data_IF_634022564940
#
_entry.id   IF_634022564940
#
_cell.length_a   1.000
_cell.length_b   1.000
_cell.length_c   1.000
_cell.angle_alpha   90.00
_cell.angle_beta   90.00
_cell.angle_gamma   90.00
#
_symmetry.space_group_name_H-M   'P 1'
#
loop_
_entity.id
_entity.type
_entity.pdbx_description
1 polymer ?
#
# COMPACT_ATOMS: atom_id res chain seq x y z
N UNK A 1 11.96 -19.31 -0.22
CA UNK A 1 13.30 -19.04 0.24
C UNK A 1 13.93 -18.68 1.61
N UNK A 2 15.17 -19.13 2.49
CA UNK A 2 15.46 -18.94 3.44
C UNK A 2 15.56 -17.39 3.75
N UNK A 3 15.24 -17.22 4.76
CA UNK A 3 15.10 -16.03 5.73
C UNK A 3 16.50 -15.20 5.40
N UNK A 4 17.66 -15.69 5.52
CA UNK A 4 18.69 -14.86 5.75
C UNK A 4 19.22 -14.34 3.69
N UNK A 5 18.44 -14.60 3.40
CA UNK A 5 18.52 -14.67 1.52
C UNK A 5 17.53 -13.40 1.48
N UNK A 6 16.17 -13.69 1.84
CA UNK A 6 15.30 -12.91 2.30
C UNK A 6 15.89 -11.10 2.57
N UNK A 7 16.09 -11.49 3.73
CA UNK A 7 16.84 -10.35 4.68
C UNK A 7 17.92 -9.71 3.55
N UNK A 8 19.02 -10.56 3.17
CA UNK A 8 19.91 -10.16 2.51
C UNK A 8 19.47 -9.01 0.72
N UNK A 9 18.49 -9.31 0.66
CA UNK A 9 18.04 -8.70 -0.87
C UNK A 9 17.04 -7.46 -0.18
N UNK A 10 16.50 -7.69 0.71
CA UNK A 10 15.49 -6.13 1.32
C UNK A 10 16.30 -5.52 1.68
N UNK A 11 18.08 -5.98 2.31
CA UNK A 11 18.69 -4.57 2.57
C UNK A 11 20.03 -4.41 1.67
N UNK A 12 19.67 -4.64 0.34
CA UNK A 12 19.83 -4.43 -0.82
C UNK A 12 19.16 -3.47 -1.12
N UNK A 13 17.80 -3.55 -1.48
CA UNK A 13 16.91 -3.01 -1.98
C UNK A 13 17.25 -1.18 -1.25
N UNK A 14 16.72 -1.75 0.15
CA UNK A 14 16.80 -0.42 1.01
C UNK A 14 18.51 0.95 0.67
N UNK A 15 19.20 -0.39 0.79
CA UNK A 15 20.88 0.76 0.57
C UNK A 15 20.57 1.26 -0.87
N UNK A 16 19.82 0.36 -2.02
CA UNK A 16 19.76 0.66 -3.13
C UNK A 16 18.80 2.20 -3.51
N UNK A 17 18.16 1.92 -2.80
CA UNK A 17 17.14 3.55 -2.88
C UNK A 17 17.52 4.79 -1.86
N UNK A 18 18.70 4.23 -0.50
CA UNK A 18 19.22 5.29 -0.01
C UNK A 18 20.13 6.18 -0.86
N UNK A 19 20.72 5.37 -1.46
CA UNK A 19 21.98 6.00 -2.58
C UNK A 19 21.54 6.68 -3.99
N UNK A 20 20.28 6.36 -4.28
CA UNK A 20 19.58 6.43 -5.68
C UNK A 20 19.47 8.13 -5.57
N UNK A 21 20.25 8.50 -6.97
CA UNK A 21 20.33 10.04 -7.32
C UNK A 21 19.01 10.52 -7.83
N UNK A 22 17.80 10.89 -6.82
CA UNK A 22 16.99 11.85 -7.02
C UNK A 22 16.91 12.79 -7.41
N UNK A 23 17.31 13.57 -8.67
CA UNK A 23 17.54 14.66 -9.45
C UNK A 23 16.50 15.84 -9.40
N UNK A 24 16.55 16.98 -9.36
CA UNK A 24 15.11 18.11 -9.94
C UNK A 24 15.06 17.69 -10.91
N UNK A 25 15.94 17.43 -12.25
CA UNK A 25 15.65 17.40 -13.31
C UNK A 25 15.02 15.74 -13.97
N UNK A 26 15.17 15.05 -12.87
CA UNK A 26 14.65 13.66 -13.41
C UNK A 26 13.13 14.19 -13.00
N UNK A 27 12.65 14.54 -11.41
CA UNK A 27 11.68 14.74 -11.09
C UNK A 27 10.92 15.72 -11.97
N UNK A 28 11.43 16.54 -12.60
CA UNK A 28 10.72 17.68 -13.38
C UNK A 28 10.12 16.60 -15.15
N UNK A 29 11.15 16.03 -15.49
CA UNK A 29 11.03 14.99 -16.24
C UNK A 29 9.57 14.41 -16.56
N UNK A 30 9.93 13.79 -15.07
CA UNK A 30 8.61 12.59 -14.80
C UNK A 30 7.17 13.76 -15.12
N UNK A 31 7.32 14.97 -14.48
CA UNK A 31 6.05 15.78 -14.09
C UNK A 31 5.27 16.16 -15.83
N UNK A 32 6.54 16.47 -16.57
CA UNK A 32 6.64 16.55 -18.21
C UNK A 32 5.72 15.65 -19.04
N UNK A 33 6.39 13.89 -18.45
CA UNK A 33 6.00 12.63 -18.90
C UNK A 33 4.21 12.51 -18.67
N UNK A 34 4.00 12.82 -17.58
CA UNK A 34 2.18 12.60 -16.52
C UNK A 34 1.62 13.55 -17.39
N UNK A 35 2.33 15.09 -17.64
CA UNK A 35 1.42 15.92 -18.41
C UNK A 35 1.18 15.24 -19.88
N UNK A 36 1.68 15.01 -20.70
CA UNK A 36 2.18 14.61 -21.87
C UNK A 36 0.90 13.33 -21.77
N UNK A 37 1.26 12.21 -21.15
CA UNK A 37 -0.25 11.38 -20.91
C UNK A 37 -1.31 11.43 -20.72
N UNK A 38 -1.82 12.70 -19.62
CA UNK A 38 -3.19 12.95 -19.98
C UNK A 38 -3.73 13.57 -21.34
N UNK A 39 -2.76 14.25 -21.54
CA UNK A 39 -3.11 15.10 -23.11
C UNK A 39 -3.09 14.37 -24.33
N UNK A 40 -2.78 12.93 -24.32
CA UNK A 40 -2.56 12.18 -25.02
C UNK A 40 -3.97 10.96 -24.94
N UNK A 41 -4.24 11.04 -23.92
CA UNK A 41 -5.81 10.48 -23.33
C UNK A 41 -6.95 11.41 -23.31
N UNK A 42 -6.71 12.19 -22.66
CA UNK A 42 -7.87 12.89 -22.57
C UNK A 42 -8.13 13.28 -24.40
N UNK A 43 -7.35 13.25 -25.41
CA UNK A 43 -7.70 13.92 -26.99
C UNK A 43 -8.29 12.72 -26.94
N UNK A 44 -7.54 11.51 -27.14
CA UNK A 44 -8.37 10.25 -27.52
C UNK A 44 -9.53 9.90 -26.60
N UNK A 45 -10.53 10.17 -25.79
CA UNK A 45 -11.42 10.31 -25.44
C UNK A 45 -11.06 8.86 -24.42
N UNK A 46 -10.07 7.86 -24.30
CA UNK A 46 -9.73 6.98 -23.87
C UNK A 46 -9.72 6.63 -22.52
N UNK A 47 -10.55 6.95 -21.45
CA UNK A 47 -10.66 7.17 -20.32
C UNK A 47 -9.95 6.11 -19.35
N UNK A 48 -10.50 5.00 -20.05
CA UNK A 48 -9.50 3.77 -19.57
C UNK A 48 -7.83 3.52 -19.20
N UNK A 49 -7.72 4.33 -20.38
CA UNK A 49 -5.90 4.21 -20.52
C UNK A 49 -5.52 5.76 -19.96
N UNK A 50 -6.59 6.87 -19.88
CA UNK A 50 -5.84 7.75 -18.89
C UNK A 50 -5.50 7.34 -17.28
N UNK A 51 -7.40 6.54 -16.66
CA UNK A 51 -7.28 6.12 -15.55
C UNK A 51 -5.48 4.96 -15.08
N UNK A 52 -5.28 4.41 -16.28
CA UNK A 52 -4.18 3.24 -16.34
C UNK A 52 -2.51 4.21 -16.39
N UNK A 53 -2.86 5.38 -17.14
CA UNK A 53 -1.40 6.27 -17.20
C UNK A 53 -1.04 7.06 -15.64
N UNK A 54 -2.33 7.65 -15.41
CA UNK A 54 -2.52 8.19 -14.08
C UNK A 54 -1.57 7.63 -12.77
N UNK A 55 -2.27 6.54 -12.87
CA UNK A 55 -2.09 5.06 -11.85
C UNK A 55 -0.40 4.50 -12.07
N UNK A 56 -0.19 4.67 -12.86
CA UNK A 56 1.62 4.55 -13.14
C UNK A 56 2.58 5.95 -13.03
N UNK A 57 1.79 6.49 -13.71
CA UNK A 57 2.47 8.35 -13.33
C UNK A 57 2.75 8.12 -11.77
N UNK A 58 1.64 8.51 -10.88
CA UNK A 58 1.66 8.04 -9.45
C UNK A 58 2.64 7.59 -8.81
N UNK A 59 2.45 5.74 -9.37
CA UNK A 59 3.71 4.74 -9.30
C UNK A 59 4.70 5.29 -9.10
N UNK A 60 5.09 6.07 -9.84
CA UNK A 60 6.94 7.04 -9.66
C UNK A 60 7.23 7.61 -8.72
N UNK A 61 6.29 8.10 -8.73
CA UNK A 61 6.07 9.41 -7.50
C UNK A 61 5.90 9.03 -5.93
N UNK A 62 4.92 8.39 -5.86
CA UNK A 62 4.47 7.14 -4.11
C UNK A 62 5.36 6.18 -4.20
N UNK A 63 6.68 6.08 -5.41
CA UNK A 63 7.66 4.76 -5.42
C UNK A 63 8.76 5.02 -4.72
N UNK A 64 9.82 5.37 -5.21
CA UNK A 64 11.15 5.48 -4.68
C UNK A 64 11.61 6.96 -4.59
N UNK A 65 10.98 7.91 -5.22
CA UNK A 65 11.24 8.94 -4.52
C UNK A 65 10.85 9.43 -2.82
N UNK A 66 9.89 9.16 -2.54
CA UNK A 66 9.31 9.47 -1.13
C UNK A 66 9.98 8.14 -0.20
N UNK A 67 10.16 7.22 -0.54
CA UNK A 67 10.83 6.26 0.44
C UNK A 67 12.54 6.63 0.75
N UNK A 68 13.47 7.25 -0.69
CA UNK A 68 14.55 7.29 -0.36
C UNK A 68 14.68 8.97 0.35
N UNK A 69 13.26 9.90 0.42
CA UNK A 69 13.66 11.30 1.48
C UNK A 69 13.12 10.61 2.62
N UNK A 70 12.35 9.48 3.04
CA UNK A 70 12.01 8.90 4.03
C UNK A 70 13.08 8.26 4.94
N UNK A 71 14.13 7.31 4.04
CA UNK A 71 15.26 6.99 4.35
C UNK A 71 16.72 7.57 4.84
N UNK A 72 16.32 8.74 4.17
CA UNK A 72 17.45 10.00 4.67
C UNK A 72 17.03 10.36 5.49
N UNK A 73 16.13 10.41 6.17
CA UNK A 73 15.26 11.43 7.54
C UNK A 73 14.72 12.72 7.12
N UNK A 74 14.14 12.66 5.48
CA UNK A 74 13.68 14.12 4.94
C UNK A 74 11.98 13.54 5.17
N UNK A 75 11.17 14.23 6.40
CA UNK A 75 9.67 14.08 6.69
C UNK A 75 8.74 14.26 5.35
N UNK A 76 9.10 15.15 5.06
CA UNK A 76 8.41 15.47 3.84
C UNK A 76 8.09 14.47 2.93
N UNK A 77 8.67 13.06 3.04
CA UNK A 77 8.90 12.02 1.78
C UNK A 77 6.84 11.65 2.43
N UNK A 78 6.75 11.68 3.49
CA UNK A 78 5.04 11.07 3.79
C UNK A 78 4.31 12.13 3.32
N UNK A 79 4.62 13.34 2.95
CA UNK A 79 3.41 14.01 2.27
C UNK A 79 2.85 13.68 0.87
N UNK A 80 3.76 13.24 0.30
CA UNK A 80 3.95 12.52 -1.31
C UNK A 80 3.66 11.48 -0.87
N UNK A 81 3.35 10.26 0.18
CA UNK A 81 2.65 9.10 0.13
C UNK A 81 1.12 9.76 1.00
N UNK A 82 0.91 11.03 1.25
CA UNK A 82 -0.13 11.77 0.91
C UNK A 82 -1.09 12.05 -0.24
N UNK A 83 -0.76 12.67 -0.91
CA UNK A 83 -0.37 13.41 -2.50
C UNK A 83 -1.05 11.97 -3.37
N UNK A 84 -0.10 10.74 -3.16
CA UNK A 84 -0.76 9.67 -3.86
C UNK A 84 -2.10 8.77 -3.52
N UNK A 85 -2.33 8.74 -2.00
CA UNK A 85 -3.43 8.54 -1.81
C UNK A 85 -4.42 9.64 -1.74
N UNK A 86 -4.27 10.55 -2.39
CA UNK A 86 -5.40 11.81 -2.44
C UNK A 86 -6.30 11.37 -3.90
N UNK A 87 -5.15 10.96 -5.15
CA UNK A 87 -4.89 11.10 -6.24
C UNK A 87 -5.62 9.68 -6.24
N UNK A 88 -5.60 8.38 -5.75
CA UNK A 88 -6.33 7.40 -6.01
C UNK A 88 -7.34 7.73 -5.75
N UNK A 89 -8.15 8.78 -4.09
CA UNK A 89 -9.03 9.10 -3.91
C UNK A 89 -9.91 9.26 -5.35
N UNK A 90 -9.33 10.23 -6.34
CA UNK A 90 -10.13 10.48 -7.41
C UNK A 90 -10.04 9.13 -8.53
N UNK A 91 -8.95 8.79 -8.75
CA UNK A 91 -9.65 7.45 -9.60
C UNK A 91 -10.14 6.41 -9.23
N UNK A 92 -10.40 5.76 -7.63
CA UNK A 92 -11.24 5.05 -7.26
C UNK A 92 -12.55 5.94 -7.61
N UNK A 93 -12.83 6.75 -7.50
CA UNK A 93 -13.92 7.17 -7.42
C UNK A 93 -14.55 7.64 -8.68
N UNK A 94 -13.68 8.66 -9.81
CA UNK A 94 -13.99 8.51 -11.15
C UNK A 94 -13.78 7.12 -12.21
N UNK A 95 -13.25 6.33 -11.96
CA UNK A 95 -12.87 5.38 -12.32
C UNK A 95 -12.97 3.81 -11.88
N UNK A 96 -13.78 3.87 -10.60
CA UNK A 96 -14.07 2.40 -10.38
C UNK A 96 -14.88 1.39 -11.31
N UNK A 97 -15.61 1.77 -12.26
CA UNK A 97 -15.90 0.95 -12.90
C UNK A 97 -14.71 0.23 -13.95
N UNK A 98 -13.65 0.77 -14.08
CA UNK A 98 -12.45 0.47 -15.43
C UNK A 98 -11.36 -0.27 -14.61
N UNK A 99 -11.76 -0.99 -13.26
CA UNK A 99 -10.91 -1.68 -12.42
C UNK A 99 -9.23 -1.23 -12.72
N UNK A 100 -8.97 -0.19 -12.95
CA UNK A 100 -7.68 0.69 -12.83
C UNK A 100 -6.72 0.18 -11.89
N UNK A 101 -7.00 0.15 -10.90
CA UNK A 101 -6.11 0.04 -9.33
C UNK A 101 -5.98 -1.66 -9.27
N UNK A 102 -4.67 -2.00 -9.63
CA UNK A 102 -3.95 -3.41 -9.29
C UNK A 102 -4.69 -3.81 -7.88
N UNK A 103 -5.05 -5.25 -8.17
CA UNK A 103 -4.71 -5.87 -6.51
C UNK A 103 -4.26 -5.58 -5.69
N UNK A 104 -2.51 -5.31 -6.45
CA UNK A 104 -1.44 -5.18 -5.95
C UNK A 104 -0.92 -3.92 -4.94
N UNK A 105 -1.94 -3.09 -5.44
CA UNK A 105 -1.38 -1.88 -4.66
C UNK A 105 -3.05 -1.38 -3.90
N UNK A 106 -3.92 -1.86 -3.58
CA UNK A 106 -4.98 -1.43 -2.82
C UNK A 106 -5.17 -2.07 -1.30
N UNK A 107 -3.86 -2.64 -1.21
CA UNK A 107 -3.83 -3.40 0.54
C UNK A 107 -3.12 -1.98 1.24
N UNK A 108 -1.91 -1.53 0.80
CA UNK A 108 -1.65 0.23 1.04
C UNK A 108 -2.52 1.37 1.29
N UNK A 109 -2.86 1.27 0.27
CA UNK A 109 -4.59 2.33 0.64
C UNK A 109 -5.29 2.20 1.47
N UNK A 110 -5.77 0.50 1.46
CA UNK A 110 -6.91 0.46 2.74
C UNK A 110 -6.27 0.74 4.03
N UNK A 111 -4.84 0.24 4.06
CA UNK A 111 -4.52 0.36 5.49
C UNK A 111 -3.77 1.59 5.74
N UNK A 112 -3.19 2.51 5.07
CA UNK A 112 -2.76 3.90 5.27
C UNK A 112 -3.93 4.61 5.39
N UNK A 113 -4.69 4.74 4.50
CA UNK A 113 -6.20 5.64 4.53
C UNK A 113 -6.87 5.21 6.02
N UNK A 114 -6.51 4.04 6.43
CA UNK A 114 -7.41 3.73 7.49
C UNK A 114 -6.65 4.07 9.21
N UNK A 115 -5.64 4.23 8.71
CA UNK A 115 -4.26 4.54 9.80
C UNK A 115 -4.60 6.24 9.93
N UNK A 116 -5.18 6.84 8.85
CA UNK A 116 -4.96 8.16 8.78
C UNK A 116 -6.80 8.89 8.53
N UNK A 117 -7.23 8.29 9.17
CA UNK A 117 -8.67 8.67 9.41
C UNK A 117 -9.46 9.03 7.90
N UNK A 118 -8.85 8.43 6.73
CA UNK A 118 -9.06 9.02 5.64
C UNK A 118 -10.39 7.80 5.38
N UNK A 119 -11.53 8.03 5.95
CA UNK A 119 -12.80 7.28 6.03
C UNK A 119 -13.45 6.55 4.32
N UNK A 120 -13.75 7.65 3.71
CA UNK A 120 -14.00 7.60 2.63
C UNK A 120 -13.29 6.85 1.36
N UNK A 121 -12.27 7.09 1.66
CA UNK A 121 -10.99 6.42 0.50
C UNK A 121 -10.97 5.12 1.22
N UNK A 122 -10.58 5.01 2.51
CA UNK A 122 -10.77 3.40 3.47
C UNK A 122 -11.74 2.36 2.94
N UNK A 123 -13.20 3.13 2.78
CA UNK A 123 -13.65 2.54 2.31
C UNK A 123 -14.51 1.93 0.76
N UNK A 124 -13.68 3.47 -0.14
CA UNK A 124 -14.13 2.60 -1.50
C UNK A 124 -12.98 1.95 -2.25
N UNK A 125 -11.51 1.95 -1.99
CA UNK A 125 -10.76 0.65 -1.82
C UNK A 125 -10.95 -0.47 -1.68
N UNK A 126 -11.79 -0.72 0.17
CA UNK A 126 -12.05 -2.12 0.43
C UNK A 126 -13.56 -2.73 -0.38
N UNK A 127 -14.09 -1.20 -0.99
CA UNK A 127 -15.36 -1.87 -2.06
C UNK A 127 -14.93 -2.35 -3.18
N UNK A 128 -13.83 -2.19 -3.55
CA UNK A 128 -13.28 -2.07 -5.10
C UNK A 128 -12.37 -3.42 -4.69
N UNK A 129 -11.83 -3.70 -3.33
CA UNK A 129 -10.95 -4.97 -3.58
C UNK A 129 -12.08 -6.20 -3.49
N UNK A 130 -13.51 -5.96 -2.86
CA UNK A 130 -14.59 -7.00 -3.04
C UNK A 130 -14.97 -7.31 -4.29
N UNK A 131 -14.82 -6.54 -4.96
CA UNK A 131 -15.46 -6.92 -6.17
C UNK A 131 -13.92 -7.64 -7.25
N UNK A 132 -12.94 -7.28 -6.94
CA UNK A 132 -11.78 -8.47 -7.42
C UNK A 132 -11.49 -9.37 -6.95
N UNK A 133 -11.86 -9.51 -5.60
CA UNK A 133 -11.85 -11.26 -4.57
C UNK A 133 -13.18 -11.74 -5.19
N UNK A 134 -14.25 -11.34 -5.57
CA UNK A 134 -15.23 -12.08 -6.56
C UNK A 134 -15.09 -12.08 -7.39
N UNK A 135 -14.40 -11.48 -8.40
CA UNK A 135 -14.01 -11.79 -9.98
C UNK A 135 -12.66 -13.23 -9.77
N UNK A 136 -12.03 -13.16 -9.09
CA UNK A 136 -10.83 -14.17 -9.01
C UNK A 136 -10.81 -14.88 -7.26
N UNK A 137 -11.82 -15.19 -6.73
CA UNK A 137 -11.83 -15.67 -5.27
C UNK A 137 -10.48 -16.71 -5.45
N UNK A 138 -10.66 -17.23 -6.57
CA UNK A 138 -9.41 -18.84 -5.92
C UNK A 138 -7.78 -18.11 -6.38
N UNK A 139 -7.38 -17.05 -7.07
CA UNK A 139 -6.40 -16.65 -6.80
C UNK A 139 -5.87 -16.38 -5.42
N UNK A 140 -6.87 -16.01 -4.37
CA UNK A 140 -6.56 -16.03 -2.82
C UNK A 140 -6.37 -17.32 -2.31
N UNK A 141 -6.28 -18.27 -2.89
CA UNK A 141 -6.32 -19.70 -2.20
C UNK A 141 -5.18 -19.87 -2.15
N UNK A 142 -3.73 -19.61 -3.22
CA UNK A 142 -2.67 -19.81 -2.73
C UNK A 142 -1.69 -18.66 -3.15
N UNK A 143 -1.96 -17.63 -3.52
CA UNK A 143 -1.09 -16.52 -3.95
C UNK A 143 -2.07 -14.83 -3.36
N UNK A 144 -1.71 -13.98 -3.69
CA UNK A 144 -2.31 -12.33 -3.40
C UNK A 144 -2.72 -12.43 -2.42
N UNK A 145 -2.41 -13.07 -1.28
CA UNK A 145 -3.04 -13.03 0.06
C UNK A 145 -2.88 -12.22 1.25
N UNK A 146 -1.61 -10.84 0.78
CA UNK A 146 -1.69 -9.87 1.90
C UNK A 146 -2.66 -8.96 1.16
N UNK A 147 -3.34 -8.32 0.13
CA UNK A 147 -4.35 -7.49 0.25
C UNK A 147 -5.60 -7.32 1.08
N UNK A 148 -5.84 -9.65 0.91
CA UNK A 148 -7.06 -10.13 1.64
C UNK A 148 -6.87 -9.77 3.09
N UNK A 149 -5.51 -10.28 3.63
CA UNK A 149 -5.45 -10.09 5.01
C UNK A 149 -5.62 -8.53 5.48
N UNK A 150 -4.81 -7.24 4.56
CA UNK A 150 -5.33 -5.81 4.74
C UNK A 150 -6.75 -5.52 5.02
N UNK A 151 -7.57 -6.42 3.92
CA UNK A 151 -8.94 -6.38 3.47
C UNK A 151 -9.62 -6.55 5.03
N UNK A 152 -9.08 -8.09 5.79
CA UNK A 152 -9.49 -8.63 6.29
C UNK A 152 -9.42 -7.55 7.95
N UNK A 153 -8.23 -7.09 8.36
CA UNK A 153 -7.74 -6.48 9.17
C UNK A 153 -8.80 -5.02 9.41
N UNK A 154 -9.24 -3.98 8.06
CA UNK A 154 -9.82 -3.19 8.09
C UNK A 154 -11.60 -3.96 8.33
N UNK A 155 -11.88 -5.03 7.81
CA UNK A 155 -13.06 -5.40 8.17
C UNK A 155 -13.72 -5.40 9.77
N UNK A 156 -12.48 -6.26 10.26
CA UNK A 156 -12.11 -5.82 12.14
C UNK A 156 -12.35 -4.58 12.53
N UNK A 157 -11.52 -3.99 11.99
CA UNK A 157 -11.58 -2.46 12.53
C UNK A 157 -12.92 -1.86 12.55
N UNK A 158 -14.08 -2.26 11.16
CA UNK A 158 -15.03 -1.14 11.42
C UNK A 158 -16.12 -1.75 11.76
N UNK A 159 -16.11 -3.33 11.33
CA UNK A 159 -17.26 -3.81 11.99
C UNK A 159 -17.22 -4.56 13.16
N UNK A 160 -15.60 -4.89 14.09
CA UNK A 160 -15.50 -5.25 14.96
C UNK A 160 -15.61 -7.09 15.09
N UNK A 161 -15.57 -7.57 14.25
CA UNK A 161 -15.25 -8.88 13.38
C UNK A 161 -14.69 -8.78 12.03
N UNK A 162 -14.57 -10.61 12.27
CA UNK A 162 -13.60 -11.28 11.35
C UNK A 162 -14.53 -11.36 10.15
N UNK A 163 -14.10 -11.37 9.12
CA UNK A 163 -14.67 -11.52 7.92
C UNK A 163 -14.33 -13.02 7.94
N UNK A 164 -15.45 -14.25 7.63
CA UNK A 164 -15.19 -15.43 7.39
C UNK A 164 -14.98 -15.72 5.79
N UNK A 165 -15.50 -14.97 5.42
CA UNK A 165 -15.44 -15.60 3.78
C UNK A 165 -13.72 -15.48 3.34
N UNK A 166 -13.11 -14.31 4.10
CA UNK A 166 -12.09 -13.82 3.40
C UNK A 166 -10.96 -14.86 4.07
N UNK A 167 -11.56 -15.31 6.20
CA UNK A 167 -10.72 -15.99 6.49
C UNK A 167 -10.69 -17.15 6.23
N UNK A 168 -11.70 -17.88 5.40
CA UNK A 168 -11.76 -19.08 5.25
C UNK A 168 -11.04 -19.67 3.87
N UNK A 169 -10.66 -18.43 3.10
CA UNK A 169 -10.00 -18.49 1.93
C UNK A 169 -8.49 -18.09 2.13
N UNK A 170 -8.22 -17.93 2.80
CA UNK A 170 -6.90 -18.12 3.54
C UNK A 170 -6.16 -19.04 3.51
N UNK A 171 -5.05 -19.59 3.04
CA UNK A 171 -4.57 -20.70 3.11
C UNK A 171 -4.27 -21.32 4.65
N UNK A 172 -4.51 -22.84 4.97
CA UNK A 172 -4.75 -22.86 6.17
C UNK A 172 -3.87 -23.02 7.08
N UNK A 173 -2.27 -23.14 6.81
CA UNK A 173 -0.70 -22.75 7.54
C UNK A 173 -0.39 -21.41 7.13
N UNK A 174 -1.24 -20.80 6.47
CA UNK A 174 -0.62 -19.01 6.46
C UNK A 174 -0.45 -18.31 7.56
N UNK A 175 0.69 -17.49 7.65
CA UNK A 175 1.04 -16.67 8.65
C UNK A 175 -0.28 -15.85 9.14
N UNK A 176 -1.16 -14.72 7.96
CA UNK A 176 -1.92 -13.91 8.08
C UNK A 176 -3.31 -14.93 8.84
N UNK A 177 -3.33 -16.35 8.83
CA UNK A 177 -4.97 -16.92 9.28
C UNK A 177 -4.41 -17.00 10.77
N UNK A 178 -2.70 -17.78 11.16
CA UNK A 178 -2.21 -17.93 12.11
C UNK A 178 -3.04 -16.54 13.07
N UNK A 179 -2.38 -15.54 12.77
CA UNK A 179 -2.23 -14.25 13.33
C UNK A 179 -3.55 -13.82 13.57
N UNK A 180 -4.70 -14.28 12.69
CA UNK A 180 -6.21 -14.17 13.06
C UNK A 180 -6.76 -14.94 13.98
N UNK A 181 -6.42 -15.99 14.04
CA UNK A 181 -6.72 -17.01 15.14
C UNK A 181 -5.94 -16.55 16.33
N UNK A 182 -4.95 -15.60 16.76
CA UNK A 182 -4.04 -15.40 18.06
C UNK A 182 -4.31 -13.63 17.86
N UNK A 183 -5.63 -13.13 17.32
CA UNK A 183 -5.81 -11.76 17.65
C UNK A 183 -6.20 -11.59 18.51
N UNK A 184 -6.69 -11.78 19.88
CA UNK A 184 -7.12 -11.81 21.23
C UNK A 184 -6.07 -12.33 21.85
N UNK A 185 -5.05 -13.08 21.38
CA UNK A 185 -4.17 -13.44 22.28
C UNK A 185 -3.53 -12.54 23.30
N UNK A 186 -2.98 -12.85 24.32
CA UNK A 186 -2.31 -12.41 25.86
C UNK A 186 -0.85 -12.30 25.84
N UNK A 187 -0.73 -13.54 24.96
CA UNK A 187 0.88 -14.46 24.76
C UNK A 187 1.51 -13.41 23.76
N UNK A 188 2.57 -12.43 24.17
CA UNK A 188 3.02 -11.70 23.41
C UNK A 188 4.50 -12.27 22.97
N UNK A 189 4.57 -13.71 23.18
CA UNK A 189 5.82 -14.28 22.37
C UNK A 189 5.28 -14.77 21.24
N UNK A 190 4.02 -15.67 21.44
CA UNK A 190 3.44 -16.09 20.04
C UNK A 190 3.07 -15.37 18.91
N UNK A 191 2.86 -14.05 19.63
CA UNK A 191 2.28 -13.10 18.80
C UNK A 191 3.83 -12.45 18.18
N UNK A 192 4.96 -12.29 18.71
CA UNK A 192 5.83 -11.92 18.49
C UNK A 192 6.73 -12.53 17.01
N UNK A 193 6.59 -13.62 17.37
CA UNK A 193 6.71 -14.81 16.77
C UNK A 193 5.99 -14.65 15.53
N UNK A 194 4.70 -14.57 15.30
CA UNK A 194 3.86 -14.26 14.73
C UNK A 194 3.73 -13.07 13.47
N UNK A 195 4.22 -12.24 14.50
CA UNK A 195 4.46 -10.76 13.80
C UNK A 195 6.13 -10.73 13.17
N UNK A 196 6.52 -11.33 13.38
CA UNK A 196 8.45 -11.72 12.64
C UNK A 196 7.69 -12.62 11.52
N UNK A 197 7.41 -13.49 11.58
CA UNK A 197 6.68 -13.96 10.30
C UNK A 197 5.84 -13.20 9.57
N UNK A 198 4.69 -12.18 9.62
CA UNK A 198 4.59 -11.19 9.17
C UNK A 198 5.22 -10.40 8.15
N UNK A 199 6.22 -10.16 8.96
CA UNK A 199 7.13 -8.42 8.26
C UNK A 199 8.23 -9.53 7.31
N UNK A 200 8.36 -11.20 7.79
CA UNK A 200 8.92 -11.78 6.70
C UNK A 200 8.22 -12.14 5.68
N UNK A 201 7.08 -12.59 5.17
CA UNK A 201 6.14 -12.49 4.41
C UNK A 201 6.13 -11.28 3.85
N UNK A 202 5.66 -9.92 3.97
CA UNK A 202 5.76 -8.91 3.41
C UNK A 202 6.71 -8.73 2.65
N UNK A 203 7.99 -8.44 3.27
CA UNK A 203 9.26 -8.57 2.24
C UNK A 203 8.83 -9.78 1.36
N UNK A 204 8.75 -11.02 1.29
CA UNK A 204 8.85 -12.04 0.36
C UNK A 204 7.72 -11.37 -0.72
N UNK A 205 6.68 -11.02 -0.37
CA UNK A 205 5.25 -10.54 -1.14
C UNK A 205 5.60 -9.26 -1.62
N UNK A 206 6.55 -8.18 -1.39
CA UNK A 206 7.53 -7.60 -2.25
C UNK A 206 8.05 -7.16 -2.98
N UNK A 207 9.10 -8.41 -2.99
CA UNK A 207 10.44 -8.49 -3.82
C UNK A 207 9.56 -8.89 -5.12
N UNK A 208 10.43 -8.87 -6.42
CA UNK A 208 10.64 -9.53 -7.28
C UNK A 208 11.59 -10.77 -7.32
N UNK A 209 11.16 -11.98 -7.32
CA UNK A 209 12.29 -12.91 -7.91
C UNK A 209 11.87 -13.85 -8.77
N UNK A 210 12.71 -14.90 -9.34
CA UNK A 210 12.97 -15.37 -10.25
C UNK A 210 11.52 -15.90 -11.26
N UNK A 211 11.00 -16.30 -9.82
CA UNK A 211 9.93 -17.38 -10.35
C UNK A 211 8.37 -16.93 -9.83
N UNK A 212 8.68 -15.54 -9.01
CA UNK A 212 7.33 -15.09 -8.61
C UNK A 212 7.60 -13.57 -8.48
N UNK A 213 6.23 -12.58 -9.43
CA UNK A 213 6.00 -11.45 -9.64
C UNK A 213 6.00 -10.77 -7.92
N UNK A 214 6.51 -9.25 -7.62
CA UNK A 214 5.75 -8.87 -6.44
C UNK A 214 4.38 -8.99 -6.33
N UNK A 215 3.83 -9.38 -5.24
CA UNK A 215 2.02 -9.10 -4.89
C UNK A 215 2.33 -7.58 -4.18
N UNK A 216 3.00 -7.08 -3.89
CA UNK A 216 2.78 -5.18 -3.32
C UNK A 216 3.68 -4.74 -4.25
N UNK A 217 2.55 -4.00 -5.34
CA UNK A 217 3.77 -3.27 -6.18
C UNK A 217 3.51 -1.87 -5.47
N UNK A 218 3.60 -0.97 -4.66
CA UNK A 218 2.98 0.35 -4.46
C UNK A 218 3.80 -0.01 -2.67
N UNK A 219 4.20 0.73 -2.32
CA UNK A 219 4.43 1.29 -1.19
C UNK A 219 5.29 0.14 0.00
N UNK A 220 5.96 -0.99 -1.15
CA UNK A 220 6.07 -2.03 -1.17
C UNK A 220 7.23 -2.53 -0.15
N UNK A 221 7.94 -1.31 0.28
CA UNK A 221 8.82 -1.24 1.94
C UNK A 221 8.10 -0.80 3.22
N UNK A 222 7.07 -0.47 2.93
CA UNK A 222 6.44 0.19 4.02
C UNK A 222 5.48 -0.84 4.75
N UNK A 223 5.99 -0.96 6.03
CA UNK A 223 5.12 -2.13 7.00
C UNK A 223 4.00 -1.77 7.35
N UNK A 224 2.46 -1.06 6.43
CA UNK A 224 1.60 -0.89 6.35
C UNK A 224 0.55 -1.44 7.42
N UNK A 225 0.44 -2.77 7.16
CA UNK A 225 0.02 -3.47 8.15
C UNK A 225 -0.04 -3.95 9.31
N UNK A 226 1.44 -3.75 9.47
CA UNK A 226 2.06 -4.00 10.92
C UNK A 226 1.25 -2.55 11.56
N UNK A 227 1.23 -1.58 11.19
CA UNK A 227 1.18 0.21 11.68
C UNK A 227 -0.26 -0.21 11.95
N UNK A 228 -0.87 -0.72 10.93
CA UNK A 228 -2.37 -0.82 10.95
C UNK A 228 -2.90 -2.03 12.77
N UNK A 229 -2.25 -3.35 12.37
CA UNK A 229 -2.55 -4.19 13.14
C UNK A 229 -1.89 -3.36 14.68
N UNK A 230 -1.49 -2.44 14.89
CA UNK A 230 -0.97 -1.56 16.49
C UNK A 230 -1.87 -1.04 16.71
N UNK A 231 -2.45 -0.20 15.70
CA UNK A 231 -3.34 0.74 15.37
C UNK A 231 -4.96 0.04 16.28
N UNK A 232 -4.83 -1.38 15.35
CA UNK A 232 -6.30 -1.63 15.95
C UNK A 232 -6.18 -2.69 17.41
N UNK A 233 -4.86 -3.18 17.68
CA UNK A 233 -5.14 -3.40 19.33
C UNK A 233 -5.13 -2.42 20.14
N UNK A 234 -4.17 -1.15 20.17
CA UNK A 234 -4.30 -0.37 20.81
C UNK A 234 -5.77 0.08 21.20
N UNK A 235 -6.51 0.57 19.96
CA UNK A 235 -8.29 0.54 20.32
C UNK A 235 -8.87 -0.55 20.91
N UNK A 236 -8.61 -1.74 21.15
CA UNK A 236 -9.04 -2.79 22.00
C UNK A 236 -8.23 -2.76 22.92
N UNK A 237 -6.91 -2.38 23.46
CA UNK A 237 -6.78 -2.40 24.51
C UNK A 237 -5.35 -3.42 25.26
N UNK A 238 -5.42 -3.96 23.72
CA UNK A 238 -4.39 -4.87 23.48
C UNK A 238 -3.10 -4.93 23.39
N UNK A 239 -2.02 -5.53 24.41
CA UNK A 239 -0.97 -5.27 24.22
C UNK A 239 0.14 -5.84 22.65
N UNK A 240 0.90 -5.05 22.62
CA UNK A 240 1.75 -5.10 21.26
C UNK A 240 3.12 -5.80 21.75
N UNK A 241 3.80 -6.98 20.99
CA UNK A 241 5.18 -7.26 21.00
C UNK A 241 5.71 -5.87 20.82
N UNK A 242 7.33 -6.31 21.50
CA UNK A 242 8.41 -6.00 20.78
C UNK A 242 9.01 -6.44 19.44
N UNK A 243 9.37 -6.35 18.31
CA UNK A 243 9.49 -7.58 17.57
C UNK A 243 10.70 -6.57 17.06
N UNK A 244 12.19 -7.22 16.78
CA UNK A 244 13.37 -6.61 16.15
C UNK A 244 13.31 -7.82 14.74
N UNK A 245 13.10 -7.06 13.84
CA UNK A 245 13.19 -6.98 12.73
C UNK A 245 13.67 -6.31 11.33
N UNK A 246 14.96 -6.40 10.54
CA UNK A 246 15.00 -5.57 9.60
C UNK A 246 13.82 -4.66 8.80
N UNK A 247 12.80 -4.72 8.75
CA UNK A 247 11.64 -4.45 7.87
C UNK A 247 11.08 -3.02 9.12
N UNK A 248 11.26 -3.41 10.30
CA UNK A 248 10.68 -2.51 11.21
C UNK A 248 11.35 -1.65 12.05
N UNK A 249 12.72 -1.80 11.61
CA UNK A 249 14.09 -1.09 12.12
C UNK A 249 14.78 -0.17 10.97
N UNK A 250 13.82 -0.04 10.21
CA UNK A 250 13.87 1.31 8.96
C UNK A 250 12.95 2.42 9.06
N UNK A 251 13.59 3.57 8.89
CA UNK A 251 12.77 4.83 9.15
C UNK A 251 11.39 4.74 8.19
N UNK A 252 11.38 3.99 7.30
CA UNK A 252 9.64 3.69 6.53
C UNK A 252 8.94 2.40 7.28
N UNK A 253 9.37 2.29 8.58
CA UNK A 253 8.19 2.03 9.64
C UNK A 253 7.88 3.01 10.46
N UNK A 254 8.20 4.23 10.88
CA UNK A 254 7.75 5.35 11.05
C UNK A 254 6.84 6.05 10.66
N UNK A 255 5.52 5.64 10.24
CA UNK A 255 4.18 6.06 9.53
C UNK A 255 3.51 7.08 10.69
N UNK A 256 3.41 8.26 10.14
CA UNK A 256 3.06 9.18 11.60
C UNK A 256 1.31 8.28 11.40
N UNK A 257 1.20 8.68 13.11
CA UNK A 257 0.09 8.52 13.35
C UNK A 257 -1.26 9.43 12.59
N UNK A 258 -0.84 10.54 12.20
CA UNK A 258 -1.85 12.01 11.81
C UNK A 258 -1.37 11.90 10.41
N UNK A 259 -2.55 11.98 9.31
CA UNK A 259 -1.74 12.55 7.69
C UNK A 259 -1.50 13.53 7.46
N UNK A 260 -0.09 13.34 7.32
CA UNK A 260 0.54 14.72 6.29
C UNK A 260 0.11 15.52 5.86
N UNK A 261 -0.15 17.05 5.78
CA UNK A 261 -0.73 17.98 4.69
C UNK A 261 0.21 17.68 3.61
N UNK A 262 -1.05 18.17 2.55
CA UNK A 262 -0.81 18.32 0.68
C UNK A 262 -2.86 18.59 0.34
N UNK A 263 -1.77 19.87 0.13
CA UNK A 263 -2.93 20.66 -0.78
C UNK A 263 -2.94 20.35 -2.02
N UNK A 264 -4.23 19.95 -2.79
CA UNK A 264 -4.46 19.29 -3.71
C UNK A 264 -4.80 21.17 -4.93
N UNK A 265 -5.09 21.63 -3.97
CA UNK A 265 -5.56 23.42 -4.65
C UNK A 265 -4.59 24.11 -5.40
N UNK A 266 -3.40 23.63 -5.21
CA UNK A 266 -1.82 23.84 -5.47
C UNK A 266 -1.31 22.78 -6.02
N UNK A 267 -1.33 21.45 -6.21
CA UNK A 267 -0.66 20.34 -6.94
C UNK A 267 -0.86 20.65 -8.48
N UNK A 268 -0.32 21.09 -9.19
CA UNK A 268 -0.16 21.20 -10.67
C UNK A 268 -0.55 20.17 -11.44
N UNK A 269 -0.36 19.10 -10.99
CA UNK A 269 -0.35 17.79 -12.00
C UNK A 269 -1.90 17.46 -11.49
N UNK A 270 -2.38 17.34 -10.52
CA UNK A 270 -3.96 17.61 -10.38
C UNK A 270 -4.81 18.21 -10.65
N UNK A 271 -4.54 19.96 -10.85
CA UNK A 271 -5.25 20.90 -10.87
C UNK A 271 -5.37 20.61 -12.61
N UNK A 272 -4.28 20.44 -13.02
CA UNK A 272 -3.86 19.84 -14.91
C UNK A 272 -4.95 18.94 -15.50
N UNK A 273 -5.23 17.35 -14.67
CA UNK A 273 -5.85 16.73 -14.61
C UNK A 273 -7.02 17.19 -14.41
N UNK A 274 -8.10 17.82 -13.33
CA UNK A 274 -9.37 18.10 -13.30
C UNK A 274 -9.38 19.07 -14.51
N UNK A 275 -8.16 20.10 -14.90
CA UNK A 275 -9.28 20.97 -15.97
C UNK A 275 -9.35 20.87 -16.98
N UNK A 276 -8.88 19.27 -18.01
CA UNK A 276 -8.63 18.83 -18.68
C UNK A 276 -10.54 17.64 -18.60
N UNK A 277 -11.17 17.07 -17.86
CA UNK A 277 -11.78 16.15 -17.37
C UNK A 277 -12.90 17.17 -17.17
N UNK A 278 -12.95 18.75 -17.12
CA UNK A 278 -14.09 19.88 -16.94
C UNK A 278 -14.29 19.98 -18.55
N UNK A 279 -13.63 20.08 -19.61
CA UNK A 279 -13.49 20.25 -20.70
C UNK A 279 -14.41 20.14 -21.67
N UNK A 280 -14.56 18.32 -21.44
CA UNK A 280 -15.48 17.41 -22.18
C UNK A 280 -16.75 17.71 -21.56
#
# INVERSE_FOLDING_TARGET
>A
MGHEKLIQKFKKQIKDLKTEAFTEASLKKVFDDIIRYIDEDVKDKAFDRLASNLTMGLGVHAGDYPKHLILNGDKDGWKYITRYLLWQDHILYKLFNYKEVSSRSVGCIIALATIWKMEKLAQLSRDYFQLLFNQDKKSYTHDETHHLFVATLFDLYSTKSINQDFYDTLPKEHVYKKFLDHWNTENLEVLATIIFDICDMHIYSALDLKDKFSEILSLDLIPYEIRLIQVLREQNGLAMPKVSHPLLETPLAEIPAEKPEWDLSKDQVFQYLISKEKAD
#
